data_IF_082693614126
#
_entry.id   IF_082693614126
#
_cell.length_a   1.000
_cell.length_b   1.000
_cell.length_c   1.000
_cell.angle_alpha   90.00
_cell.angle_beta   90.00
_cell.angle_gamma   90.00
#
_symmetry.space_group_name_H-M   'P 1'
#
loop_
_entity.id
_entity.type
_entity.pdbx_description
1 polymer ?
#
# COMPACT_ATOMS: atom_id res chain seq x y z
N UNK A 1 -12.96 -8.61 -124.09
CA UNK A 1 -12.23 -9.82 -123.50
C UNK A 1 -11.00 -9.59 -123.02
N UNK A 2 -10.52 -9.33 -122.17
CA UNK A 2 -9.06 -9.44 -121.44
C UNK A 2 -7.73 -8.12 -121.78
N UNK A 3 -8.18 -7.86 -121.21
CA UNK A 3 -6.93 -6.15 -120.76
C UNK A 3 -6.94 -5.56 -119.08
N UNK A 4 -7.80 -6.81 -118.28
CA UNK A 4 -8.08 -6.45 -116.88
C UNK A 4 -7.34 -8.02 -116.51
N UNK A 5 -7.15 -8.63 -116.81
CA UNK A 5 -6.69 -10.18 -115.96
C UNK A 5 -4.89 -10.08 -116.17
N UNK A 6 -3.84 -9.12 -116.47
CA UNK A 6 -2.74 -9.39 -116.46
C UNK A 6 -2.35 -7.98 -115.77
N UNK A 7 -2.49 -6.98 -115.06
CA UNK A 7 -2.64 -6.26 -114.22
C UNK A 7 -3.29 -6.89 -112.56
N UNK A 8 -3.60 -7.78 -112.51
CA UNK A 8 -4.12 -8.34 -111.32
C UNK A 8 -3.11 -9.68 -111.03
N UNK A 9 -2.33 -10.02 -111.79
CA UNK A 9 -1.17 -11.14 -111.28
C UNK A 9 0.10 -10.67 -110.41
N UNK A 10 1.06 -8.93 -111.14
CA UNK A 10 2.46 -8.85 -110.57
C UNK A 10 1.98 -7.76 -109.46
N UNK A 11 0.75 -6.84 -109.06
CA UNK A 11 0.50 -6.18 -108.41
C UNK A 11 0.36 -6.19 -106.72
N UNK A 12 -0.30 -7.52 -106.45
CA UNK A 12 -0.98 -8.07 -105.22
C UNK A 12 -0.04 -8.43 -103.89
N UNK A 13 1.04 -9.17 -104.42
CA UNK A 13 2.04 -9.95 -103.38
C UNK A 13 2.99 -9.15 -102.93
N UNK A 14 3.85 -7.91 -103.91
CA UNK A 14 4.88 -7.48 -103.39
C UNK A 14 4.47 -5.60 -102.74
N UNK A 15 3.56 -5.72 -102.52
CA UNK A 15 2.97 -4.58 -101.33
C UNK A 15 2.60 -4.78 -99.99
N UNK A 16 2.09 -6.02 -99.74
CA UNK A 16 1.31 -6.31 -99.01
C UNK A 16 2.18 -6.87 -97.96
N UNK A 17 3.48 -7.35 -98.49
CA UNK A 17 4.44 -8.26 -97.31
C UNK A 17 5.29 -6.95 -96.75
N UNK A 18 5.45 -5.36 -97.23
CA UNK A 18 6.34 -5.07 -96.69
C UNK A 18 5.58 -3.55 -95.14
N UNK A 19 4.25 -3.37 -96.03
CA UNK A 19 3.28 -3.21 -95.20
C UNK A 19 2.39 -3.79 -93.95
N UNK A 20 2.71 -5.14 -93.98
CA UNK A 20 2.81 -6.19 -92.61
C UNK A 20 3.75 -6.47 -91.97
N UNK A 21 5.49 -6.21 -92.77
CA UNK A 21 6.36 -5.83 -91.99
C UNK A 21 6.44 -4.90 -91.36
N UNK A 22 6.08 -3.96 -91.63
CA UNK A 22 6.21 -2.25 -91.00
C UNK A 22 5.24 -2.26 -89.94
N UNK A 23 3.55 -3.34 -90.28
CA UNK A 23 2.93 -3.30 -88.79
C UNK A 23 3.32 -3.93 -88.00
N UNK A 24 4.21 -5.03 -88.19
CA UNK A 24 4.21 -5.87 -87.22
C UNK A 24 6.17 -4.96 -86.27
N UNK A 25 6.62 -4.41 -87.03
CA UNK A 25 7.92 -3.53 -86.56
C UNK A 25 7.33 -2.36 -85.69
N UNK A 26 6.13 -1.60 -86.06
CA UNK A 26 5.34 -0.51 -85.07
C UNK A 26 4.66 -1.45 -84.39
N UNK A 27 3.79 -2.70 -84.16
CA UNK A 27 3.37 -3.30 -82.80
C UNK A 27 4.57 -3.78 -82.12
N UNK A 28 5.73 -4.00 -82.96
CA UNK A 28 7.02 -4.41 -81.63
C UNK A 28 7.12 -3.00 -80.93
N UNK A 29 7.58 -1.84 -81.35
CA UNK A 29 7.48 -0.54 -81.22
C UNK A 29 6.71 -0.30 -80.32
N UNK A 30 5.56 -0.49 -79.93
CA UNK A 30 4.51 0.35 -79.05
C UNK A 30 4.70 -0.74 -77.87
N UNK A 31 4.76 -2.20 -78.19
CA UNK A 31 4.94 -3.44 -76.94
C UNK A 31 6.40 -3.06 -76.14
N UNK A 32 6.93 -2.22 -77.07
CA UNK A 32 8.26 -2.48 -76.20
C UNK A 32 9.33 -0.55 -75.30
N UNK A 33 7.66 0.47 -76.08
CA UNK A 33 7.53 1.43 -75.44
C UNK A 33 6.42 1.26 -74.64
N UNK A 34 5.31 0.31 -74.24
CA UNK A 34 4.65 0.04 -73.04
C UNK A 34 5.56 -0.89 -72.09
N UNK A 35 6.21 -1.53 -72.53
CA UNK A 35 7.00 -2.86 -71.40
C UNK A 35 7.94 -1.74 -71.35
N UNK A 36 8.53 -0.54 -71.78
CA UNK A 36 9.47 0.18 -70.99
C UNK A 36 8.94 1.27 -69.95
N UNK A 37 7.29 1.21 -70.40
CA UNK A 37 6.80 2.32 -69.58
C UNK A 37 5.96 1.65 -68.26
N UNK A 38 5.88 0.03 -68.28
CA UNK A 38 5.07 -0.59 -67.38
C UNK A 38 6.67 -1.01 -66.27
N UNK A 39 7.87 -1.14 -67.25
CA UNK A 39 8.93 -1.11 -66.17
C UNK A 39 9.28 0.30 -65.36
N UNK A 40 8.79 1.09 -65.45
CA UNK A 40 9.46 2.38 -65.05
C UNK A 40 8.20 2.54 -63.90
N UNK A 41 7.30 2.51 -64.00
CA UNK A 41 5.91 2.40 -63.22
C UNK A 41 6.40 1.55 -62.30
N UNK A 42 6.91 0.32 -62.24
CA UNK A 42 6.80 -0.55 -61.35
C UNK A 42 8.34 -0.35 -60.45
N UNK A 43 8.87 0.50 -60.95
CA UNK A 43 10.25 0.79 -60.16
C UNK A 43 10.03 2.08 -59.45
N UNK A 44 8.99 2.92 -59.66
CA UNK A 44 8.32 4.11 -58.66
C UNK A 44 7.66 3.49 -57.94
N UNK A 45 7.08 2.57 -58.32
CA UNK A 45 5.93 2.26 -57.01
C UNK A 45 6.51 1.36 -56.42
N UNK A 46 7.42 0.80 -56.27
CA UNK A 46 8.56 -0.46 -55.89
C UNK A 46 9.46 0.79 -54.50
N UNK A 47 9.84 1.89 -55.27
CA UNK A 47 10.63 2.96 -54.68
C UNK A 47 9.43 3.84 -53.42
N UNK A 48 8.53 4.08 -53.93
CA UNK A 48 7.50 4.74 -53.18
C UNK A 48 6.94 3.46 -51.98
N UNK A 49 6.90 2.36 -52.44
CA UNK A 49 6.55 1.30 -51.18
C UNK A 49 7.53 0.68 -50.46
N UNK A 50 8.58 0.90 -50.76
CA UNK A 50 10.40 0.65 -49.80
C UNK A 50 10.29 2.15 -49.14
N UNK A 51 9.66 3.95 -49.63
CA UNK A 51 9.83 4.22 -48.56
C UNK A 51 8.70 4.87 -47.46
N UNK A 52 7.49 3.96 -47.78
CA UNK A 52 6.31 3.73 -46.84
C UNK A 52 7.08 2.84 -45.91
N UNK A 53 7.67 1.63 -46.25
CA UNK A 53 7.78 0.81 -45.45
C UNK A 53 8.86 1.65 -44.18
N UNK A 54 9.95 2.10 -45.01
CA UNK A 54 10.93 2.89 -43.76
C UNK A 54 10.47 4.20 -43.33
N UNK A 55 9.66 4.74 -43.74
CA UNK A 55 8.61 5.43 -42.76
C UNK A 55 7.54 4.87 -42.09
N UNK A 56 7.34 4.07 -41.90
CA UNK A 56 6.64 2.69 -40.77
C UNK A 56 7.60 2.29 -40.33
N UNK A 57 8.75 1.75 -40.27
CA UNK A 57 9.70 1.93 -39.14
C UNK A 57 10.21 2.36 -38.54
N UNK A 58 10.16 3.80 -39.02
CA UNK A 58 10.79 4.96 -37.92
C UNK A 58 9.24 5.60 -37.32
N UNK A 59 8.47 5.58 -37.74
CA UNK A 59 7.42 5.74 -37.31
C UNK A 59 6.77 4.82 -35.67
N UNK A 60 7.21 4.06 -36.12
CA UNK A 60 6.93 2.80 -35.61
C UNK A 60 8.33 2.56 -33.97
N UNK A 61 9.49 3.06 -34.23
CA UNK A 61 10.36 3.11 -33.46
C UNK A 61 10.24 4.49 -32.61
N UNK A 62 9.73 5.52 -33.20
CA UNK A 62 9.08 6.68 -32.43
C UNK A 62 7.99 6.51 -31.28
N UNK A 63 7.28 5.49 -32.12
CA UNK A 63 5.88 5.57 -31.17
C UNK A 63 6.54 4.28 -29.85
N UNK A 64 7.67 3.38 -30.21
CA UNK A 64 8.24 2.17 -29.08
C UNK A 64 9.09 3.51 -28.16
N UNK A 65 9.74 3.85 -28.75
CA UNK A 65 10.63 4.69 -27.57
C UNK A 65 9.80 6.20 -26.91
N UNK A 66 8.25 6.80 -27.15
CA UNK A 66 7.66 7.05 -26.41
C UNK A 66 6.93 6.60 -25.81
N UNK A 67 6.19 5.10 -25.86
CA UNK A 67 6.29 4.11 -24.64
C UNK A 67 6.89 4.30 -23.94
N UNK A 68 8.20 3.72 -23.98
CA UNK A 68 8.81 3.30 -23.17
C UNK A 68 9.00 4.61 -21.75
N UNK A 69 9.37 5.56 -22.96
CA UNK A 69 9.46 7.27 -21.88
C UNK A 69 7.94 7.51 -21.05
N UNK A 70 6.73 6.82 -21.42
CA UNK A 70 6.02 7.20 -20.58
C UNK A 70 5.72 6.10 -19.41
N UNK A 71 6.12 5.25 -19.89
CA UNK A 71 6.52 4.13 -18.58
C UNK A 71 7.34 4.34 -17.56
N UNK A 72 8.46 5.27 -18.15
CA UNK A 72 9.74 5.59 -16.98
C UNK A 72 9.42 6.52 -16.14
N UNK A 73 8.50 7.43 -16.97
CA UNK A 73 7.28 8.68 -16.50
C UNK A 73 6.48 8.45 -15.42
N UNK A 74 5.61 7.55 -15.74
CA UNK A 74 4.77 6.85 -14.65
C UNK A 74 5.34 6.17 -13.62
N UNK A 75 6.07 5.67 -13.96
CA UNK A 75 7.42 4.45 -12.82
C UNK A 75 7.84 5.63 -11.98
N UNK A 76 8.08 6.62 -12.18
CA UNK A 76 9.14 7.79 -11.49
C UNK A 76 7.92 8.39 -10.61
N UNK A 77 7.03 8.43 -11.47
CA UNK A 77 5.66 9.45 -10.42
C UNK A 77 5.28 8.86 -9.47
N UNK A 78 5.06 6.95 -9.31
CA UNK A 78 4.51 5.90 -9.02
C UNK A 78 5.48 5.78 -7.40
N UNK A 79 6.66 6.04 -7.78
CA UNK A 79 8.27 5.69 -7.06
C UNK A 79 7.81 6.91 -6.15
N UNK A 80 7.72 7.69 -6.70
CA UNK A 80 7.64 9.46 -5.56
C UNK A 80 6.85 9.10 -4.82
N UNK A 81 5.41 8.90 -5.36
CA UNK A 81 4.08 8.53 -4.40
C UNK A 81 4.36 7.94 -3.49
N UNK A 82 4.74 6.62 -3.60
CA UNK A 82 5.55 5.65 -2.60
C UNK A 82 6.44 6.31 -1.52
N UNK A 83 7.53 7.00 -2.37
CA UNK A 83 8.31 7.88 -1.30
C UNK A 83 7.85 8.98 -0.21
N UNK A 84 7.11 9.16 -0.75
CA UNK A 84 6.56 10.36 -0.05
C UNK A 84 5.35 10.17 0.67
N UNK A 85 4.82 9.35 0.37
CA UNK A 85 4.17 8.16 1.85
C UNK A 85 4.99 7.68 3.11
N UNK A 86 5.43 6.67 2.47
CA UNK A 86 6.61 5.86 3.37
C UNK A 86 7.12 7.33 4.28
N UNK A 87 7.70 8.13 3.89
CA UNK A 87 8.31 9.81 4.94
C UNK A 87 7.10 9.81 5.57
N UNK A 88 5.88 10.28 5.12
CA UNK A 88 4.56 10.99 5.49
C UNK A 88 4.46 9.93 7.13
N UNK A 89 4.73 8.49 6.62
CA UNK A 89 3.88 7.49 7.59
C UNK A 89 5.04 7.47 8.48
N UNK A 90 6.73 7.17 8.08
CA UNK A 90 7.60 7.22 9.26
C UNK A 90 7.81 8.29 10.06
N UNK A 91 7.59 9.37 9.76
CA UNK A 91 7.19 11.05 10.06
C UNK A 91 6.20 10.47 11.51
N UNK A 92 4.28 10.27 10.75
CA UNK A 92 3.84 9.86 11.58
C UNK A 92 4.12 9.05 13.15
N UNK A 93 4.81 8.12 12.45
CA UNK A 93 4.73 7.20 13.62
C UNK A 93 6.06 7.44 14.78
N UNK A 94 6.84 8.02 14.35
CA UNK A 94 7.91 8.96 15.63
C UNK A 94 6.91 9.96 16.06
N UNK A 95 6.23 10.21 15.39
CA UNK A 95 5.23 10.85 16.25
C UNK A 95 4.11 10.52 17.29
N UNK A 96 3.80 9.06 17.31
CA UNK A 96 3.04 8.59 17.98
C UNK A 96 3.81 7.82 18.83
N UNK A 97 4.68 6.99 18.35
CA UNK A 97 6.04 6.23 19.39
C UNK A 97 6.16 7.87 21.04
N UNK A 98 6.96 8.58 20.33
CA UNK A 98 6.91 9.84 21.09
C UNK A 98 5.56 10.04 22.44
N UNK A 99 4.28 10.07 21.59
CA UNK A 99 3.55 10.87 22.67
C UNK A 99 3.29 9.51 23.44
N UNK A 100 3.17 8.58 22.80
CA UNK A 100 3.06 6.98 23.78
C UNK A 100 4.18 6.93 24.41
N UNK A 101 5.36 7.34 24.27
CA UNK A 101 6.43 6.67 25.17
C UNK A 101 6.31 8.28 26.53
N UNK A 102 5.43 9.72 26.25
CA UNK A 102 5.13 10.09 27.50
C UNK A 102 3.99 9.43 27.75
N UNK A 103 3.00 9.59 27.31
CA UNK A 103 2.21 8.73 28.12
C UNK A 103 2.34 7.59 29.05
N UNK A 104 3.03 6.45 28.42
CA UNK A 104 3.72 5.30 29.63
C UNK A 104 4.18 6.23 30.78
N UNK A 105 5.12 7.07 30.69
CA UNK A 105 5.55 7.71 32.23
C UNK A 105 4.67 8.48 33.01
N UNK A 106 4.35 9.18 32.11
CA UNK A 106 2.67 10.29 33.07
C UNK A 106 1.92 8.91 33.75
N UNK A 107 1.79 8.06 32.89
CA UNK A 107 0.54 7.08 33.94
C UNK A 107 1.64 6.20 34.86
N UNK A 108 2.58 5.57 34.94
CA UNK A 108 3.67 5.32 35.76
C UNK A 108 3.34 6.33 37.03
N UNK A 109 4.06 7.54 36.78
CA UNK A 109 4.03 8.48 37.95
C UNK A 109 2.74 8.62 38.67
N UNK A 110 1.50 8.86 37.36
CA UNK A 110 0.11 8.85 38.18
C UNK A 110 -0.09 7.80 38.96
N UNK A 111 0.04 6.45 38.41
CA UNK A 111 0.06 4.43 39.27
C UNK A 111 0.87 4.88 40.72
N UNK A 112 2.15 5.40 40.53
CA UNK A 112 2.67 5.63 42.12
C UNK A 112 2.09 6.55 43.09
N UNK A 113 1.71 7.77 42.43
CA UNK A 113 1.65 8.81 43.19
C UNK A 113 -0.08 8.22 43.70
N UNK A 114 -1.01 7.53 42.99
CA UNK A 114 -1.91 7.42 43.66
C UNK A 114 -2.02 6.20 44.38
N UNK A 115 -1.18 4.79 44.57
CA UNK A 115 -0.82 4.13 45.69
C UNK A 115 -0.23 4.99 46.70
N UNK A 116 0.73 5.83 46.07
CA UNK A 116 1.21 6.33 47.69
C UNK A 116 -0.17 7.44 48.23
N UNK A 117 -0.41 8.01 47.78
CA UNK A 117 -1.80 8.64 48.08
C UNK A 117 -3.08 7.92 48.92
N UNK A 118 -3.28 7.06 48.56
CA UNK A 118 -4.30 5.72 48.74
C UNK A 118 -3.22 4.97 49.93
N UNK A 119 -2.07 4.73 50.16
CA UNK A 119 -1.78 4.11 51.02
C UNK A 119 -1.63 5.23 52.69
N UNK A 120 -1.42 6.33 52.28
CA UNK A 120 -1.73 7.49 53.24
C UNK A 120 -3.02 7.82 53.99
N UNK A 121 -3.90 7.41 52.96
CA UNK A 121 -5.14 7.52 53.12
C UNK A 121 -6.03 5.90 54.09
N UNK A 122 -5.21 5.20 54.04
CA UNK A 122 -5.11 4.41 54.03
C UNK A 122 -4.89 3.81 55.78
N UNK A 123 -3.38 4.46 56.32
CA UNK A 123 -2.86 4.45 57.25
C UNK A 123 -4.16 5.68 58.12
N UNK A 124 -4.46 6.20 57.93
CA UNK A 124 -5.37 7.11 58.40
C UNK A 124 -6.75 6.91 58.66
N UNK A 125 -7.01 6.22 57.91
CA UNK A 125 -8.35 4.80 58.27
C UNK A 125 -8.15 3.83 58.97
N UNK A 126 -7.06 3.37 58.79
CA UNK A 126 -6.77 2.11 60.31
C UNK A 126 -6.19 3.22 61.81
N UNK A 127 -5.96 4.46 61.70
CA UNK A 127 -5.69 5.18 62.97
C UNK A 127 -6.93 5.66 63.27
N UNK A 128 -7.68 5.73 62.45
CA UNK A 128 -9.47 6.34 63.06
C UNK A 128 -10.08 5.09 63.52
N UNK A 129 -10.27 3.55 62.85
CA UNK A 129 -10.51 2.18 63.13
C UNK A 129 -9.81 1.88 64.68
N UNK A 130 -8.74 2.04 64.85
CA UNK A 130 -8.10 1.50 65.94
C UNK A 130 -8.72 2.55 67.30
N UNK A 131 -8.88 3.76 66.58
CA UNK A 131 -9.28 4.56 68.09
C UNK A 131 -10.75 4.69 68.30
N UNK A 132 -11.77 4.03 67.24
CA UNK A 132 -13.15 3.71 67.93
C UNK A 132 -12.91 2.66 68.35
N UNK A 133 -12.32 1.21 67.65
CA UNK A 133 -12.55 0.09 68.35
C UNK A 133 -12.22 0.26 70.02
N UNK A 134 -11.11 1.10 70.11
CA UNK A 134 -10.65 1.19 71.74
C UNK A 134 -10.84 1.85 72.40
N UNK A 135 -12.56 3.18 72.03
CA UNK A 135 -12.95 3.44 72.44
C UNK A 135 -14.50 2.35 72.98
N UNK A 136 -14.90 1.72 71.87
CA UNK A 136 -15.98 0.88 71.85
C UNK A 136 -15.77 -0.09 72.96
N UNK A 137 -14.41 -0.54 73.07
CA UNK A 137 -14.11 -1.94 73.95
C UNK A 137 -14.30 -0.87 74.96
N UNK A 138 -13.60 -0.11 75.09
CA UNK A 138 -13.76 0.42 76.64
C UNK A 138 -14.75 0.84 77.20
N UNK A 139 -16.01 1.21 76.45
CA UNK A 139 -17.86 0.76 76.50
C UNK A 139 -18.26 -0.47 76.95
N UNK A 140 -17.25 -1.31 76.66
CA UNK A 140 -17.71 -2.59 76.63
C UNK A 140 -17.45 -2.94 78.11
N UNK A 141 -16.15 -2.64 78.16
CA UNK A 141 -15.42 -3.28 79.56
C UNK A 141 -16.26 -2.14 80.78
N UNK A 142 -16.68 -1.03 80.77
CA UNK A 142 -17.39 -0.38 81.44
C UNK A 142 -19.01 -0.58 81.52
N UNK A 143 -19.54 -0.99 80.75
CA UNK A 143 -21.03 -1.69 80.88
C UNK A 143 -21.13 -3.23 81.51
N UNK A 144 -19.64 -3.93 81.17
CA UNK A 144 -20.00 -5.56 81.13
C UNK A 144 -18.70 -5.76 81.98
N UNK A 145 -18.38 -5.34 83.77
CA UNK A 145 -16.83 -5.50 84.11
C UNK A 145 -16.90 -7.10 84.30
N UNK A 146 -17.39 -7.42 84.18
CA UNK A 146 -17.26 -8.75 84.83
C UNK A 146 -17.24 -9.94 83.15
N UNK A 147 -16.20 -11.23 83.02
CA UNK A 147 -16.49 -11.81 82.17
C UNK A 147 -17.99 -12.13 81.89
N UNK A 148 -18.40 -12.09 80.93
CA UNK A 148 -19.54 -12.25 79.83
C UNK A 148 -19.88 -13.06 78.59
N UNK A 149 -20.63 -13.75 78.52
CA UNK A 149 -20.95 -14.23 76.71
C UNK A 149 -21.53 -12.56 76.22
N UNK A 150 -21.91 -12.05 77.01
CA UNK A 150 -22.46 -10.88 76.01
C UNK A 150 -21.04 -9.88 75.55
N UNK A 151 -20.07 -9.66 76.36
CA UNK A 151 -19.14 -9.10 76.37
C UNK A 151 -18.52 -9.56 75.26
N UNK A 152 -18.32 -10.98 75.30
CA UNK A 152 -17.43 -11.80 74.38
C UNK A 152 -17.92 -11.15 72.73
N UNK A 153 -19.40 -11.44 72.66
CA UNK A 153 -19.94 -11.47 71.40
C UNK A 153 -19.60 -10.00 70.82
N UNK A 154 -19.52 -9.05 71.81
CA UNK A 154 -19.40 -7.64 71.61
C UNK A 154 -18.05 -7.73 71.09
N UNK A 155 -16.97 -8.04 72.13
CA UNK A 155 -15.73 -7.89 71.86
C UNK A 155 -15.32 -8.32 69.87
N UNK A 156 -15.74 -9.67 69.68
CA UNK A 156 -15.39 -10.72 69.16
C UNK A 156 -15.94 -9.65 67.35
N UNK A 157 -17.14 -8.58 68.04
CA UNK A 157 -18.12 -7.79 66.80
C UNK A 157 -16.71 -6.77 66.23
N UNK A 158 -16.28 -5.95 67.56
CA UNK A 158 -15.27 -5.02 67.22
C UNK A 158 -14.33 -5.55 66.69
N UNK A 159 -13.71 -6.89 66.72
CA UNK A 159 -12.27 -7.25 66.25
C UNK A 159 -12.90 -7.27 64.94
N UNK A 160 -13.89 -8.06 64.52
CA UNK A 160 -14.49 -9.04 63.06
C UNK A 160 -14.62 -7.82 62.49
N UNK A 161 -15.08 -6.01 62.93
CA UNK A 161 -15.09 -4.95 62.07
C UNK A 161 -13.57 -4.56 61.41
N UNK A 162 -12.42 -4.68 62.69
CA UNK A 162 -11.48 -3.81 62.39
C UNK A 162 -10.62 -5.41 61.36
N UNK A 163 -11.28 -6.54 61.43
CA UNK A 163 -10.28 -7.29 60.57
C UNK A 163 -11.19 -7.06 58.82
N UNK A 164 -12.45 -6.69 58.95
CA UNK A 164 -13.53 -6.64 57.49
C UNK A 164 -12.32 -5.40 56.93
N UNK A 165 -11.96 -4.54 57.64
CA UNK A 165 -11.53 -2.85 57.06
C UNK A 165 -10.05 -3.29 56.47
N UNK A 166 -9.34 -4.32 57.28
CA UNK A 166 -7.67 -4.23 56.78
C UNK A 166 -7.75 -4.96 55.61
N UNK A 167 -8.91 -6.40 55.66
CA UNK A 167 -8.96 -7.14 54.38
C UNK A 167 -9.50 -6.37 53.37
N UNK A 168 -10.27 -5.78 53.66
CA UNK A 168 -10.99 -4.90 52.55
C UNK A 168 -10.21 -3.86 51.55
N UNK A 169 -9.27 -3.56 52.33
CA UNK A 169 -8.29 -2.12 52.16
C UNK A 169 -7.40 -2.73 51.45
N UNK A 170 -6.78 -3.67 51.72
CA UNK A 170 -5.46 -4.78 51.25
C UNK A 170 -5.69 -5.62 50.14
N UNK A 171 -7.11 -6.07 49.92
CA UNK A 171 -7.97 -6.33 48.51
C UNK A 171 -7.85 -4.98 47.33
N UNK A 172 -8.48 -3.79 47.89
CA UNK A 172 -8.65 -3.23 47.14
C UNK A 172 -7.11 -2.45 46.99
N UNK A 173 -6.28 -2.75 47.54
CA UNK A 173 -4.79 -1.86 46.57
C UNK A 173 -4.19 -3.02 45.95
N UNK A 174 -4.45 -4.48 45.86
CA UNK A 174 -4.10 -5.46 45.40
C UNK A 174 -4.83 -5.34 43.73
N UNK A 175 -6.21 -4.76 43.98
CA UNK A 175 -7.12 -4.12 42.34
C UNK A 175 -6.64 -3.30 41.62
N UNK A 176 -5.93 -2.11 42.69
CA UNK A 176 -5.26 -1.37 41.88
C UNK A 176 -4.07 -1.46 41.52
N UNK A 177 -3.33 -2.42 42.06
CA UNK A 177 -1.68 -2.65 41.00
C UNK A 177 -1.93 -3.63 39.77
N UNK A 178 -3.11 -4.48 40.39
CA UNK A 178 -3.65 -5.44 39.18
C UNK A 178 -4.15 -4.43 37.91
N UNK A 179 -4.87 -3.45 38.49
CA UNK A 179 -5.65 -2.61 36.99
C UNK A 179 -4.35 -1.63 36.73
N UNK A 180 -3.52 -1.37 37.04
CA UNK A 180 -2.38 -0.95 36.16
C UNK A 180 -1.38 -1.81 35.66
N UNK A 181 -1.00 -2.62 35.90
CA UNK A 181 -0.29 -3.52 35.35
C UNK A 181 -1.29 -4.26 34.04
N UNK A 182 -2.31 -4.15 34.23
CA UNK A 182 -2.81 -4.40 33.00
C UNK A 182 -3.24 -2.95 31.83
N UNK A 183 -3.08 -2.14 32.38
CA UNK A 183 -3.31 -0.98 31.68
C UNK A 183 -2.16 -0.60 31.27
N UNK A 184 -1.08 -0.55 31.80
CA UNK A 184 0.76 -1.30 31.20
C UNK A 184 0.91 -1.69 30.20
N UNK A 185 0.40 -3.50 30.41
CA UNK A 185 0.52 -3.99 29.31
C UNK A 185 -0.43 -3.67 27.83
N UNK A 186 -1.39 -3.08 28.15
CA UNK A 186 -2.50 -2.58 27.38
C UNK A 186 -1.88 -1.41 26.02
N UNK A 187 -0.91 -0.55 26.80
CA UNK A 187 -0.27 0.40 26.31
C UNK A 187 1.25 -0.23 25.37
N UNK A 188 1.35 -1.04 25.93
CA UNK A 188 2.88 -1.92 25.58
C UNK A 188 2.46 -2.52 24.29
N UNK A 189 0.98 -3.15 24.31
CA UNK A 189 0.79 -4.00 23.40
C UNK A 189 0.06 -2.62 21.90
N UNK A 190 -0.48 -1.40 22.21
CA UNK A 190 -0.87 -0.98 21.42
C UNK A 190 0.49 -0.08 21.03
N UNK A 191 1.63 -0.02 21.47
CA UNK A 191 2.93 0.44 21.42
C UNK A 191 3.62 -0.58 20.23
N UNK A 192 3.54 -1.75 20.23
CA UNK A 192 3.75 -2.73 19.41
C UNK A 192 3.15 -3.06 18.47
N UNK A 193 2.15 -3.32 17.96
CA UNK A 193 1.16 -3.29 16.83
C UNK A 193 1.22 -1.81 16.13
N UNK A 194 1.15 -0.82 17.00
CA UNK A 194 1.62 0.47 15.96
C UNK A 194 3.12 0.69 15.61
N UNK A 195 3.99 -0.05 15.98
CA UNK A 195 5.42 0.13 15.50
C UNK A 195 5.37 -0.73 14.24
N UNK A 196 4.84 -2.30 15.01
CA UNK A 196 5.15 -3.54 13.89
C UNK A 196 4.53 -3.01 12.61
N UNK A 197 3.08 -2.53 13.00
CA UNK A 197 1.83 -2.05 11.10
C UNK A 197 2.78 -1.04 10.43
N UNK A 198 3.67 -0.02 11.64
CA UNK A 198 4.36 0.98 10.72
C UNK A 198 5.39 0.06 9.67
N UNK A 199 6.58 -0.34 10.62
CA UNK A 199 7.15 -1.05 9.79
C UNK A 199 6.91 -1.75 8.41
N UNK A 200 5.49 -2.45 8.49
CA UNK A 200 5.20 -3.09 7.42
C UNK A 200 4.95 -2.04 6.03
N UNK A 201 4.56 -1.16 6.57
CA UNK A 201 4.26 0.34 5.41
C UNK A 201 5.41 1.07 4.88
N UNK A 202 6.61 1.43 6.03
CA UNK A 202 8.05 1.72 5.55
C UNK A 202 8.82 1.07 4.79
N UNK A 203 8.64 0.03 5.02
CA UNK A 203 9.32 -1.14 4.24
C UNK A 203 9.33 -1.24 2.59
N UNK A 204 10.82 -1.03 1.81
CA UNK A 204 10.49 -0.62 0.90
C UNK A 204 9.84 -1.90 0.05
N UNK A 205 8.82 -1.16 -0.45
CA UNK A 205 7.74 -1.78 -1.63
C UNK A 205 7.94 -2.28 -2.47
N UNK A 206 9.87 -2.11 -3.00
CA UNK A 206 10.13 -2.84 -3.87
C UNK A 206 10.73 -4.09 -3.76
N UNK A 207 10.59 -4.41 -2.83
CA UNK A 207 10.77 -5.89 -2.72
C UNK A 207 9.83 -7.15 -3.13
N UNK A 208 8.89 -7.16 -3.13
CA UNK A 208 7.99 -8.10 -3.70
C UNK A 208 6.79 -8.36 -4.70
N UNK A 209 6.47 -7.13 -5.51
CA UNK A 209 5.42 -7.54 -6.52
C UNK A 209 5.68 -6.77 -7.80
N UNK A 210 6.31 -5.53 -8.41
CA UNK A 210 5.72 -4.46 -9.38
C UNK A 210 7.04 -4.58 -10.66
N UNK A 211 8.06 -5.59 -10.78
CA UNK A 211 8.91 -5.30 -11.91
C UNK A 211 8.68 -6.76 -12.57
N UNK A 212 8.37 -8.00 -12.46
CA UNK A 212 8.04 -9.25 -13.00
C UNK A 212 7.10 -9.69 -13.71
N UNK A 213 5.91 -8.83 -13.90
CA UNK A 213 5.20 -8.82 -14.69
C UNK A 213 4.85 -7.78 -15.77
N UNK A 214 5.94 -8.08 -16.83
CA UNK A 214 5.77 -7.76 -17.94
C UNK A 214 6.94 -8.43 -18.86
N UNK A 215 6.59 -9.41 -18.57
CA UNK A 215 7.25 -10.14 -19.98
C UNK A 215 6.56 -11.90 -19.58
N UNK A 216 5.38 -12.03 -20.37
CA UNK A 216 4.65 -12.93 -21.06
C UNK A 216 3.48 -12.68 -21.75
#
# INVERSE_FOLDING_TARGET
MSLIKVLKFVGGSIIEKPFEIVGRQLEFYQQRKNAAHDQKLKQEEARFMQSLEFDRQKFNAELDDMIARKEIERGSLVAKAIADYQKTMAECTISIGKSLGMMNIELRERATALVEDKQRQYSALQDAAMDKAAAQLEKIYTKFPEESKARSIMENAVEKQLNNIIETSDRFMRTIDEDFSKMMDSVRQITENTMNNAGQYISPAFANNAMLRGSR
#
